data_IF_773319666116
#
_entry.id   IF_773319666116
#
_cell.length_a   1.000
_cell.length_b   1.000
_cell.length_c   1.000
_cell.angle_alpha   90.00
_cell.angle_beta   90.00
_cell.angle_gamma   90.00
#
_symmetry.space_group_name_H-M   'P 1'
#
loop_
_entity.id
_entity.type
_entity.pdbx_description
1 polymer ?
#
# COMPACT_ATOMS: atom_id res chain seq x y z
N UNK A 1 7.94 -10.85 20.88
CA UNK A 1 7.65 -12.30 20.16
C UNK A 1 8.96 -13.00 20.56
N UNK A 2 8.69 -14.23 20.27
CA UNK A 2 10.31 -15.21 20.08
C UNK A 2 10.93 -14.84 18.88
N UNK A 3 12.35 -15.05 19.24
CA UNK A 3 13.01 -15.03 17.93
C UNK A 3 13.08 -15.72 16.61
N UNK A 4 12.23 -16.96 16.85
CA UNK A 4 11.89 -17.86 16.06
C UNK A 4 10.85 -17.31 15.08
N UNK A 5 9.94 -16.29 15.41
CA UNK A 5 8.77 -15.42 15.33
C UNK A 5 9.32 -14.47 14.21
N UNK A 6 10.29 -13.68 14.40
CA UNK A 6 10.77 -12.80 14.22
C UNK A 6 11.76 -12.69 13.38
N UNK A 7 12.86 -14.29 12.81
CA UNK A 7 13.10 -14.94 11.67
C UNK A 7 12.21 -14.60 11.04
N UNK A 8 11.39 -15.57 11.36
CA UNK A 8 10.50 -16.26 9.72
C UNK A 8 9.93 -15.24 9.06
N UNK A 9 8.76 -14.38 10.45
CA UNK A 9 8.54 -12.97 10.10
C UNK A 9 8.81 -11.92 8.87
N UNK A 10 10.69 -11.65 8.89
CA UNK A 10 11.47 -11.20 8.12
C UNK A 10 11.00 -11.74 6.92
N UNK A 11 11.65 -13.01 6.74
CA UNK A 11 11.53 -13.57 5.44
C UNK A 11 10.23 -13.50 4.73
N UNK A 12 8.96 -13.81 5.38
CA UNK A 12 8.16 -14.53 4.78
C UNK A 12 7.34 -12.67 4.57
N UNK A 13 7.66 -11.80 5.23
CA UNK A 13 7.48 -10.61 4.59
C UNK A 13 7.74 -9.70 3.64
N UNK A 14 9.63 -10.31 2.76
CA UNK A 14 10.00 -10.14 1.82
C UNK A 14 8.98 -11.06 0.56
N UNK A 15 8.69 -11.96 0.92
CA UNK A 15 7.59 -12.93 0.04
C UNK A 15 6.51 -12.35 -0.52
N UNK A 16 5.77 -11.81 0.84
CA UNK A 16 4.34 -11.69 0.91
C UNK A 16 4.53 -9.79 -0.09
N UNK A 17 5.77 -8.89 0.02
CA UNK A 17 5.94 -8.47 -0.59
C UNK A 17 5.95 -8.15 -1.97
N UNK A 18 6.94 -9.12 -2.64
CA UNK A 18 7.63 -10.00 -3.55
C UNK A 18 6.23 -10.09 -4.34
N UNK A 19 5.35 -11.00 -3.96
CA UNK A 19 3.74 -11.56 -4.24
C UNK A 19 2.86 -10.18 -4.87
N UNK A 20 2.89 -9.18 -3.72
CA UNK A 20 1.78 -8.07 -4.03
C UNK A 20 2.44 -7.61 -5.17
N UNK A 21 3.32 -6.61 -5.25
CA UNK A 21 4.30 -6.61 -6.24
C UNK A 21 3.81 -6.91 -7.69
N UNK A 22 4.02 -8.45 -7.62
CA UNK A 22 3.88 -9.03 -9.07
C UNK A 22 2.49 -8.92 -9.07
N UNK A 23 1.52 -8.58 -8.14
CA UNK A 23 -0.23 -9.22 -8.58
C UNK A 23 -0.03 -7.43 -8.66
N UNK A 24 0.28 -6.40 -8.52
CA UNK A 24 -0.20 -5.28 -9.17
C UNK A 24 0.40 -4.79 -10.63
N UNK A 25 1.72 -6.02 -10.96
CA UNK A 25 2.01 -5.68 -12.03
C UNK A 25 2.03 -6.34 -13.30
N UNK A 26 0.87 -7.64 -12.76
CA UNK A 26 0.01 -8.48 -13.64
C UNK A 26 -1.36 -8.45 -13.72
N UNK A 27 -2.15 -7.64 -13.07
CA UNK A 27 -3.04 -7.42 -12.59
C UNK A 27 -3.84 -7.17 -14.37
N UNK A 28 -3.77 -7.43 -15.58
CA UNK A 28 -4.27 -7.03 -16.74
C UNK A 28 -4.34 -8.48 -17.29
N UNK A 29 -3.26 -9.72 -16.74
CA UNK A 29 -2.79 -10.68 -17.47
C UNK A 29 -3.76 -11.92 -16.68
N UNK A 30 -3.68 -11.10 -15.59
CA UNK A 30 -3.91 -12.41 -13.99
C UNK A 30 -5.00 -11.93 -13.64
N UNK A 31 -5.95 -12.75 -12.65
CA UNK A 31 -6.88 -11.95 -11.48
C UNK A 31 -6.38 -11.67 -10.40
N UNK A 32 -6.67 -10.18 -10.21
CA UNK A 32 -5.95 -8.75 -9.27
C UNK A 32 -5.68 -7.76 -9.72
N UNK A 33 -4.37 -6.98 -9.69
CA UNK A 33 -4.59 -5.54 -9.73
C UNK A 33 -4.21 -4.45 -8.69
N UNK A 34 -4.17 -3.07 -8.75
CA UNK A 34 -3.38 -2.21 -7.84
C UNK A 34 -4.00 -2.65 -6.68
N UNK A 35 -5.25 -2.56 -6.50
CA UNK A 35 -6.02 -2.70 -4.97
C UNK A 35 -5.58 -3.93 -4.17
N UNK A 36 -5.70 -5.29 -4.83
CA UNK A 36 -5.71 -6.43 -4.16
C UNK A 36 -3.92 -6.35 -3.55
N UNK A 37 -3.17 -6.31 -4.99
CA UNK A 37 -1.51 -5.72 -4.61
C UNK A 37 -1.34 -5.15 -3.84
N UNK A 38 -1.62 -4.04 -3.37
CA UNK A 38 -1.79 -3.29 -2.46
C UNK A 38 -2.08 -3.54 -0.85
N UNK A 39 -2.97 -4.14 -1.09
CA UNK A 39 -3.36 -4.78 0.43
C UNK A 39 -2.42 -5.75 0.61
N UNK A 40 -2.34 -6.73 -0.18
CA UNK A 40 -0.90 -7.48 -0.03
C UNK A 40 0.54 -7.16 0.29
N UNK A 41 0.92 -5.89 -0.23
CA UNK A 41 2.26 -4.81 0.59
C UNK A 41 1.75 -4.80 1.43
N UNK A 42 0.65 -3.63 2.43
CA UNK A 42 0.05 -3.44 3.16
C UNK A 42 0.30 -4.71 4.43
N UNK A 43 -0.03 -5.50 3.95
CA UNK A 43 -0.21 -6.66 5.10
C UNK A 43 1.26 -7.00 5.17
N UNK A 44 2.35 -7.33 4.55
CA UNK A 44 3.72 -7.24 4.68
C UNK A 44 4.32 -6.43 5.58
N UNK A 45 3.91 -5.01 5.50
CA UNK A 45 4.51 -4.04 6.45
C UNK A 45 3.84 -3.99 8.27
N UNK A 46 2.35 -4.58 8.00
CA UNK A 46 1.56 -4.87 9.43
C UNK A 46 2.55 -6.05 10.01
N UNK A 47 2.67 -7.13 9.22
CA UNK A 47 3.47 -8.22 9.59
C UNK A 47 4.72 -8.13 10.24
N UNK A 48 5.59 -7.38 10.07
CA UNK A 48 6.99 -6.99 10.25
C UNK A 48 6.65 -5.79 11.81
N UNK A 49 5.80 -5.21 11.92
CA UNK A 49 5.58 -4.16 12.72
C UNK A 49 4.89 -5.07 14.18
N UNK A 50 4.01 -6.02 13.63
CA UNK A 50 3.57 -7.10 14.47
C UNK A 50 4.72 -7.82 15.27
N UNK A 51 5.63 -8.59 14.50
CA UNK A 51 6.67 -8.73 15.19
C UNK A 51 7.72 -8.46 15.94
N UNK A 52 8.01 -6.82 15.40
CA UNK A 52 9.09 -6.58 16.10
C UNK A 52 8.34 -5.50 17.05
N UNK A 53 7.11 -5.47 17.26
CA UNK A 53 6.69 -4.39 18.10
C UNK A 53 6.78 -2.77 18.11
N UNK A 54 6.77 -2.31 19.24
CA UNK A 54 6.57 -1.02 19.60
C UNK A 54 8.00 -0.23 18.61
N UNK A 55 8.87 -0.69 18.88
CA UNK A 55 10.14 -0.34 18.39
C UNK A 55 10.08 0.05 16.76
N UNK A 56 9.29 -1.23 15.94
CA UNK A 56 9.55 -1.01 14.67
C UNK A 56 7.99 0.37 14.29
N UNK A 57 6.96 0.17 14.55
CA UNK A 57 5.92 1.00 14.60
C UNK A 57 6.40 2.18 14.70
N UNK A 58 7.08 3.16 14.96
CA UNK A 58 7.85 4.08 15.18
C UNK A 58 8.48 4.48 13.59
N UNK A 59 9.29 3.36 13.43
CA UNK A 59 10.32 3.21 12.33
C UNK A 59 10.16 2.82 10.88
N UNK A 60 8.84 2.40 10.72
CA UNK A 60 8.49 1.50 9.37
C UNK A 60 8.29 2.37 8.30
N UNK A 61 7.52 3.48 8.88
CA UNK A 61 6.84 4.71 7.73
C UNK A 61 6.45 5.75 8.71
N UNK A 62 6.62 6.85 7.92
CA UNK A 62 5.90 8.70 8.48
C UNK A 62 4.67 8.24 8.49
N UNK A 63 4.12 8.68 9.20
CA UNK A 63 2.81 8.92 9.03
C UNK A 63 2.40 10.12 7.64
N UNK A 64 3.42 10.68 7.74
CA UNK A 64 3.59 12.29 7.00
C UNK A 64 4.30 11.30 5.10
N UNK A 65 5.09 10.43 5.21
CA UNK A 65 5.54 10.07 3.76
C UNK A 65 4.08 8.62 3.61
N UNK A 66 3.84 8.34 4.38
CA UNK A 66 2.43 7.40 3.78
C UNK A 66 1.30 8.60 3.28
N UNK A 67 1.11 8.99 3.76
CA UNK A 67 0.31 10.09 3.44
C UNK A 67 0.24 10.70 2.29
N UNK A 68 1.59 11.26 2.30
CA UNK A 68 2.57 12.01 0.92
C UNK A 68 2.49 10.58 -0.18
N UNK A 69 2.66 10.05 -0.01
CA UNK A 69 2.74 8.70 -0.86
C UNK A 69 1.09 8.16 -1.61
N UNK A 70 -0.03 8.14 -0.50
CA UNK A 70 -1.06 7.86 -0.78
C UNK A 70 -1.41 8.98 -1.83
N UNK A 71 -1.38 10.42 -1.41
CA UNK A 71 -1.67 11.55 -2.48
C UNK A 71 -0.90 11.15 -3.89
N UNK A 72 0.41 10.75 -4.19
CA UNK A 72 0.88 10.65 -5.38
C UNK A 72 -0.01 9.66 -5.95
N UNK A 73 -0.59 8.34 -5.12
CA UNK A 73 -0.61 7.37 -6.04
C UNK A 73 -2.02 7.45 -6.17
N UNK A 74 -3.39 8.50 -5.86
CA UNK A 74 -4.28 9.31 -6.24
C UNK A 74 -3.69 10.14 -7.45
N UNK A 75 -2.68 11.21 -7.17
CA UNK A 75 -2.66 12.04 -8.43
C UNK A 75 -2.28 11.54 -9.49
N UNK A 76 -1.12 10.75 -9.37
CA UNK A 76 -1.13 9.40 -11.11
C UNK A 76 -2.24 9.00 -11.23
N UNK A 77 -3.10 8.47 -10.64
CA UNK A 77 -4.07 7.37 -11.22
C UNK A 77 -4.91 9.00 -11.97
N UNK A 78 -5.19 10.18 -11.17
CA UNK A 78 -6.18 11.28 -11.50
C UNK A 78 -5.24 11.88 -12.92
N UNK A 79 -3.94 11.89 -12.86
CA UNK A 79 -2.62 12.35 -13.76
C UNK A 79 -3.03 11.62 -15.48
N UNK A 80 -3.33 10.08 -15.21
CA UNK A 80 -3.55 9.16 -16.59
C UNK A 80 -4.82 9.30 -17.16
N UNK A 81 -5.84 9.86 -15.85
CA UNK A 81 -7.10 10.04 -16.61
C UNK A 81 -7.09 11.12 -17.65
N UNK A 82 -6.65 12.63 -17.23
CA UNK A 82 -6.32 13.87 -17.45
C UNK A 82 -5.71 14.17 -19.07
N UNK A 83 -5.07 13.16 -18.71
CA UNK A 83 -3.89 12.96 -19.66
C UNK A 83 -4.40 12.28 -21.24
N UNK A 84 -5.53 11.19 -20.66
CA UNK A 84 -6.09 11.19 -21.70
C UNK A 84 -7.08 11.51 -21.95
N UNK A 85 -7.41 12.92 -21.57
CA UNK A 85 -8.83 13.99 -22.35
C UNK A 85 -7.53 14.89 -23.04
N UNK A 86 -5.90 15.29 -22.55
CA UNK A 86 -5.33 15.82 -23.62
C UNK A 86 -4.52 15.29 -24.57
N UNK A 87 -3.89 14.62 -24.14
CA UNK A 87 -3.04 13.83 -25.02
C UNK A 87 -3.77 12.55 -26.50
N UNK A 88 -5.03 12.30 -26.26
CA UNK A 88 -6.08 11.39 -27.32
C UNK A 88 -6.39 12.27 -28.11
N UNK A 89 -6.49 12.12 -29.32
CA UNK A 89 -6.69 12.84 -30.49
C UNK A 89 -8.91 12.74 -29.70
N UNK A 90 -9.40 12.08 -29.79
CA UNK A 90 -10.78 12.35 -29.26
C UNK A 90 -11.15 13.04 -28.32
N UNK A 91 -9.96 13.39 -27.18
CA UNK A 91 -10.34 14.56 -25.74
C UNK A 91 -10.83 13.51 -25.08
N UNK A 92 -10.83 12.04 -25.32
CA UNK A 92 -11.61 11.28 -23.95
C UNK A 92 -11.38 10.83 -22.46
N UNK A 93 -11.80 10.87 -21.71
CA UNK A 93 -11.38 11.04 -19.93
C UNK A 93 -11.49 9.24 -20.07
N UNK A 94 -9.80 9.06 -19.82
CA UNK A 94 -9.55 7.91 -19.58
C UNK A 94 -8.82 6.79 -20.86
N UNK A 95 -8.78 7.67 -22.20
CA UNK A 95 -8.47 6.99 -23.17
C UNK A 95 -7.30 6.39 -23.24
N UNK A 96 -6.99 4.80 -23.58
CA UNK A 96 -5.96 4.46 -23.65
C UNK A 96 -4.98 4.70 -24.54
N UNK A 97 -4.06 5.95 -24.47
CA UNK A 97 -3.25 6.43 -25.72
C UNK A 97 -1.85 6.07 -25.58
N UNK A 98 -1.56 5.07 -25.03
CA UNK A 98 -0.60 3.89 -25.00
C UNK A 98 -0.98 2.23 -25.89
N UNK A 99 -2.19 2.48 -26.06
CA UNK A 99 -2.55 0.87 -26.86
C UNK A 99 -1.74 0.13 -27.50
N UNK A 100 -0.83 -1.06 -27.18
CA UNK A 100 -0.18 -1.45 -27.40
C UNK A 100 -0.84 -2.31 -28.77
N UNK A 101 -0.55 -2.77 -30.01
CA UNK A 101 -1.12 -3.79 -31.30
C UNK A 101 -1.14 -4.78 -30.51
N UNK A 102 -1.64 -6.13 -31.85
CA UNK A 102 -2.00 -7.22 -31.39
C UNK A 102 -1.13 -7.80 -30.74
N UNK A 103 0.66 -7.80 -31.36
CA UNK A 103 1.72 -8.10 -31.39
C UNK A 103 2.08 -8.23 -29.57
N UNK A 104 1.66 -7.50 -28.81
CA UNK A 104 2.10 -7.19 -27.55
C UNK A 104 1.19 -7.93 -26.89
N UNK A 105 0.49 -8.67 -27.13
CA UNK A 105 -0.57 -9.25 -26.12
C UNK A 105 0.01 -10.64 -25.23
N UNK A 106 -0.23 -10.74 -24.11
CA UNK A 106 0.50 -11.36 -22.83
C UNK A 106 1.48 -10.92 -22.58
N UNK A 107 2.19 -9.74 -22.85
CA UNK A 107 3.41 -9.33 -22.48
C UNK A 107 2.59 -8.01 -21.34
N UNK A 108 4.09 -7.71 -20.30
CA UNK A 108 3.68 -6.81 -19.52
C UNK A 108 3.18 -5.84 -20.00
N UNK A 109 3.98 -4.62 -20.94
CA UNK A 109 3.13 -3.67 -21.73
C UNK A 109 2.33 -3.51 -22.71
N UNK A 110 1.30 -4.99 -22.46
CA UNK A 110 0.26 -4.74 -23.65
C UNK A 110 -0.74 -3.93 -22.54
N UNK A 111 -0.82 -3.74 -21.46
CA UNK A 111 -1.66 -2.89 -20.96
C UNK A 111 -2.09 -1.63 -21.05
N UNK A 112 -0.82 -0.77 -21.77
CA UNK A 112 -1.30 1.03 -21.90
C UNK A 112 -0.89 1.44 -20.73
N UNK A 113 -1.77 2.61 -20.06
CA UNK A 113 -2.56 3.30 -19.41
C UNK A 113 -2.28 2.42 -18.50
N UNK A 114 -3.22 1.06 -18.29
CA UNK A 114 -3.61 0.57 -17.24
C UNK A 114 -2.75 -0.37 -16.24
N UNK A 115 -1.61 -0.42 -16.76
CA UNK A 115 -0.25 -0.75 -15.45
C UNK A 115 -0.02 0.45 -14.60
N UNK A 116 0.11 1.31 -15.54
CA UNK A 116 0.35 2.52 -14.71
C UNK A 116 -0.68 2.86 -13.84
N UNK A 117 -1.56 3.02 -13.83
CA UNK A 117 -2.96 2.98 -13.10
C UNK A 117 -3.06 2.04 -11.76
N UNK A 118 -2.53 0.68 -12.42
CA UNK A 118 -2.47 -0.40 -11.59
C UNK A 118 -1.42 -0.20 -10.18
N UNK A 119 0.12 0.64 -10.76
CA UNK A 119 0.95 1.06 -9.48
C UNK A 119 0.32 2.19 -8.82
N UNK A 120 -0.54 2.89 -9.48
CA UNK A 120 -1.14 4.17 -8.75
C UNK A 120 -1.46 3.74 -7.60
N UNK A 121 -2.91 3.01 -8.18
CA UNK A 121 -3.88 2.25 -7.27
C UNK A 121 -3.26 1.18 -5.79
N UNK A 122 -2.47 0.32 -6.49
CA UNK A 122 -1.57 0.07 -5.91
C UNK A 122 -1.07 0.49 -4.54
N UNK A 123 -0.24 1.37 -4.89
CA UNK A 123 0.72 2.21 -4.23
C UNK A 123 -0.39 3.17 -3.35
N UNK A 124 -1.67 3.75 -3.81
CA UNK A 124 -2.42 4.73 -2.93
C UNK A 124 -2.82 3.77 -1.40
N UNK A 125 -3.29 2.47 -2.46
CA UNK A 125 -4.23 1.16 -1.13
C UNK A 125 -2.99 1.13 -0.11
N UNK A 126 -1.74 0.48 -0.36
CA UNK A 126 -0.90 -0.10 0.29
C UNK A 126 -0.20 1.08 1.89
N UNK A 127 -0.24 2.27 0.82
CA UNK A 127 -0.21 3.39 2.17
C UNK A 127 -1.19 4.14 2.73
N UNK A 128 -2.46 3.66 2.41
CA UNK A 128 -3.47 3.91 3.06
C UNK A 128 -4.17 2.91 4.09
N UNK A 129 -3.67 1.44 4.15
CA UNK A 129 -3.93 0.95 4.80
C UNK A 129 -2.43 0.89 6.14
N UNK A 130 -1.05 1.19 5.64
CA UNK A 130 -0.18 1.08 6.64
C UNK A 130 -0.68 2.19 7.29
N UNK A 131 -0.64 3.71 6.72
CA UNK A 131 -1.68 4.68 7.65
C UNK A 131 -2.58 4.10 8.71
N UNK A 132 -3.80 3.38 8.43
CA UNK A 132 -4.89 3.84 9.22
C UNK A 132 -4.27 2.45 9.95
N UNK A 133 -3.27 1.56 9.80
CA UNK A 133 -3.08 0.75 11.01
C UNK A 133 -2.02 1.45 11.95
N UNK A 134 -1.15 2.18 11.21
CA UNK A 134 -0.51 3.22 12.51
C UNK A 134 -1.34 4.14 13.16
N UNK A 135 -1.98 4.77 12.71
CA UNK A 135 -3.17 5.38 13.28
C UNK A 135 -3.66 4.97 14.58
N UNK A 136 -4.33 3.46 14.30
CA UNK A 136 -5.21 2.38 15.02
C UNK A 136 -4.20 2.04 15.98
N UNK A 137 -3.46 1.85 15.83
CA UNK A 137 -1.88 1.44 16.76
C UNK A 137 -1.87 2.53 17.62
N UNK A 138 -1.60 3.67 17.35
CA UNK A 138 -1.41 4.29 17.68
C UNK A 138 -2.39 4.98 19.05
N UNK A 139 -4.03 5.05 18.57
CA UNK A 139 -4.79 5.37 19.17
C UNK A 139 -4.86 4.10 20.33
N UNK A 140 -4.71 3.47 20.02
CA UNK A 140 -4.51 1.73 21.26
C UNK A 140 -3.54 1.86 22.49
N UNK A 141 -2.35 2.62 21.87
CA UNK A 141 -1.38 2.95 22.40
C UNK A 141 -2.11 4.07 24.26
N UNK A 142 -2.53 4.69 23.41
CA UNK A 142 -2.58 5.86 23.79
C UNK A 142 -3.75 5.97 24.81
N UNK A 143 -4.82 4.85 24.04
CA UNK A 143 -5.95 4.40 25.20
C UNK A 143 -5.38 3.54 26.49
N UNK A 144 -4.37 2.74 26.20
CA UNK A 144 -3.75 1.86 27.41
C UNK A 144 -3.24 2.65 27.92
N UNK A 145 -2.39 3.58 27.26
CA UNK A 145 -1.23 4.33 28.70
C UNK A 145 -2.13 5.38 29.75
N UNK A 146 -3.31 5.82 29.05
CA UNK A 146 -4.08 6.47 29.86
C UNK A 146 -4.80 6.05 30.57
N UNK A 147 -5.40 4.78 30.98
CA UNK A 147 -5.99 3.62 31.80
C UNK A 147 -5.11 3.50 32.79
N UNK A 148 -3.80 3.21 32.76
CA UNK A 148 -2.57 2.87 33.61
C UNK A 148 -2.48 4.26 34.50
N UNK A 149 -2.61 4.96 33.97
CA UNK A 149 -2.50 6.38 34.69
C UNK A 149 -3.43 6.52 35.83
N UNK A 150 -4.64 6.71 35.34
CA UNK A 150 -5.63 6.95 36.16
C UNK A 150 -5.86 5.74 37.27
N UNK A 151 -5.57 4.46 37.15
CA UNK A 151 -5.67 3.47 38.08
C UNK A 151 -4.47 3.41 39.61
N UNK A 152 -3.11 4.34 38.40
CA UNK A 152 -2.15 4.82 39.47
C UNK A 152 -2.27 5.79 40.78
N UNK A 153 -3.43 7.10 40.10
CA UNK A 153 -3.45 7.77 40.74
C UNK A 153 -4.52 7.56 41.42
N UNK A 154 -5.52 6.86 41.61
CA UNK A 154 -6.18 6.67 42.30
C UNK A 154 -6.26 5.20 43.49
N UNK A 155 -4.59 4.99 43.59
CA UNK A 155 -4.10 4.19 44.52
C UNK A 155 -3.30 5.32 45.31
N UNK A 156 -2.79 6.06 45.40
CA UNK A 156 -1.76 7.05 46.13
C UNK A 156 -2.88 7.66 46.71
N UNK A 157 -4.55 7.82 46.64
CA UNK A 157 -5.24 8.44 47.07
C UNK A 157 -6.33 7.28 48.40
#
# INVERSE_FOLDING_TARGET
>A
MSLIVKTVTHLLAAFILLFGVYIVLYGHLTPGGGFAGGVITACAFILLTLAEGRAAARQTVSNAVSSALDCVGALLFLGMALAGLYLSREHVFFKNFIETGRTAWFRLWSSGIILICNLGIGLKVGMSLVLVFSVLATIRVAMHGESRRVFRKGREE
#
